data_IF_796640810969
#
_entry.id   IF_796640810969
#
_cell.length_a   1.000
_cell.length_b   1.000
_cell.length_c   1.000
_cell.angle_alpha   90.00
_cell.angle_beta   90.00
_cell.angle_gamma   90.00
#
_symmetry.space_group_name_H-M   'P 1'
#
loop_
_entity.id
_entity.type
_entity.pdbx_description
1 polymer ?
#
# COMPACT_ATOMS: atom_id res chain seq x y z
N UNK A 1 12.47 -7.52 2.53
CA UNK A 1 13.40 -6.82 2.22
C UNK A 1 12.36 -5.46 1.58
N UNK A 2 13.44 -4.38 2.47
CA UNK A 2 12.87 -2.58 1.94
C UNK A 2 14.15 -2.45 1.59
N UNK A 3 13.98 -1.75 -0.21
CA UNK A 3 14.88 -1.01 -0.84
C UNK A 3 14.42 0.41 -0.22
N UNK A 4 14.79 0.84 0.53
CA UNK A 4 14.93 2.48 1.02
C UNK A 4 15.25 3.25 -0.06
N UNK A 5 14.25 4.22 -0.60
CA UNK A 5 13.77 4.38 -2.17
C UNK A 5 14.36 4.41 -3.17
N UNK A 6 14.33 2.71 -3.03
CA UNK A 6 13.95 1.95 -4.71
C UNK A 6 13.07 2.12 -5.62
N UNK A 7 13.69 2.09 -7.00
CA UNK A 7 11.91 2.12 -7.76
C UNK A 7 11.52 0.67 -7.86
N UNK A 8 10.11 0.29 -8.87
CA UNK A 8 9.76 -0.86 -8.94
C UNK A 8 10.93 -1.73 -9.44
N UNK A 9 11.54 -1.03 -10.86
CA UNK A 9 13.20 -1.71 -11.40
C UNK A 9 13.85 -2.48 -10.31
N UNK A 10 13.67 -1.80 -9.90
CA UNK A 10 15.20 -2.09 -8.30
C UNK A 10 14.69 -3.68 -7.66
N UNK A 11 13.18 -3.64 -7.59
CA UNK A 11 12.38 -4.68 -6.88
C UNK A 11 12.69 -5.90 -7.78
N UNK A 12 12.50 -5.92 -9.09
CA UNK A 12 12.52 -7.07 -10.02
C UNK A 12 14.21 -8.24 -10.34
N UNK A 13 14.96 -6.78 -9.73
CA UNK A 13 16.49 -7.56 -9.75
C UNK A 13 16.92 -8.57 -8.48
N UNK A 14 16.05 -7.77 -7.52
CA UNK A 14 16.01 -8.35 -6.12
C UNK A 14 15.43 -9.17 -5.67
N UNK A 15 14.28 -9.78 -6.01
CA UNK A 15 13.26 -10.49 -5.78
C UNK A 15 13.62 -11.62 -5.99
N UNK A 16 14.35 -12.32 -6.67
CA UNK A 16 15.02 -13.60 -7.45
C UNK A 16 15.72 -13.66 -6.29
N UNK A 17 16.35 -13.31 -5.74
CA UNK A 17 17.97 -13.49 -4.69
C UNK A 17 17.50 -13.34 -3.26
N UNK A 18 16.35 -13.09 -2.59
CA UNK A 18 15.71 -12.62 -2.06
C UNK A 18 14.76 -13.92 -1.50
N UNK A 19 14.07 -14.21 -2.45
CA UNK A 19 13.03 -15.56 -2.19
C UNK A 19 13.79 -16.64 -2.14
N UNK A 20 15.34 -16.88 -2.68
CA UNK A 20 16.08 -17.80 -2.52
C UNK A 20 16.85 -17.60 -1.00
N UNK A 21 16.82 -16.29 -0.59
CA UNK A 21 17.89 -16.09 0.89
C UNK A 21 17.05 -16.62 2.09
N UNK A 22 15.96 -15.57 2.10
CA UNK A 22 14.79 -16.08 3.40
C UNK A 22 15.08 -17.59 3.58
N UNK A 23 15.60 -18.28 3.33
CA UNK A 23 14.97 -19.59 3.24
C UNK A 23 16.35 -20.81 3.74
N UNK A 24 17.44 -20.28 4.03
CA UNK A 24 18.41 -21.00 4.40
C UNK A 24 18.83 -22.17 3.37
N UNK A 25 18.44 -22.30 2.08
CA UNK A 25 18.42 -23.12 1.39
C UNK A 25 17.26 -24.22 0.98
N UNK A 26 16.12 -23.87 1.50
CA UNK A 26 14.68 -24.68 1.67
C UNK A 26 13.92 -24.00 0.44
N UNK A 27 13.12 -24.64 0.06
CA UNK A 27 12.16 -24.25 -1.06
C UNK A 27 11.43 -22.97 -0.10
N UNK A 28 11.52 -21.36 -1.06
CA UNK A 28 10.69 -21.05 -0.08
C UNK A 28 9.12 -21.09 -0.15
N UNK A 29 8.35 -21.41 1.13
CA UNK A 29 7.56 -21.58 1.60
C UNK A 29 6.48 -20.95 0.49
N UNK A 30 5.11 -21.09 -0.11
CA UNK A 30 4.38 -20.21 -1.13
C UNK A 30 4.14 -19.21 0.34
N UNK A 31 4.30 -18.08 -0.42
CA UNK A 31 3.97 -16.83 0.37
C UNK A 31 1.88 -16.56 -0.11
N UNK A 32 0.94 -16.72 0.26
CA UNK A 32 -0.45 -16.38 0.22
C UNK A 32 -0.45 -15.03 -0.60
N UNK A 33 0.41 -13.89 0.26
CA UNK A 33 0.73 -12.54 -0.30
C UNK A 33 1.94 -12.17 -0.73
N UNK A 34 2.27 -10.96 -1.71
CA UNK A 34 3.12 -10.47 -1.41
C UNK A 34 2.91 -8.98 -1.38
N UNK A 35 3.43 -7.85 -0.90
CA UNK A 35 2.78 -6.39 -1.01
C UNK A 35 4.25 -5.79 -1.33
N UNK A 36 3.53 -5.10 -2.64
CA UNK A 36 4.90 -4.68 -3.90
C UNK A 36 4.74 -3.19 -3.60
N UNK A 37 5.92 -2.76 -3.05
CA UNK A 37 5.57 -0.61 -3.05
C UNK A 37 6.98 -0.38 -3.83
N UNK A 38 6.54 0.48 -4.54
CA UNK A 38 7.39 1.86 -5.31
C UNK A 38 7.87 2.62 -4.54
N UNK A 39 8.86 3.44 -5.28
CA UNK A 39 9.78 4.84 -4.71
C UNK A 39 8.04 5.73 -4.79
N UNK A 40 7.98 6.48 -3.72
CA UNK A 40 6.67 7.43 -3.45
C UNK A 40 6.43 8.22 -4.53
N UNK A 41 7.20 8.75 -5.28
CA UNK A 41 7.28 10.18 -6.34
C UNK A 41 7.16 9.38 -7.58
N UNK A 42 7.49 7.58 -7.88
CA UNK A 42 7.54 7.11 -8.94
C UNK A 42 6.62 7.50 -10.10
N UNK A 43 5.47 7.15 -9.54
CA UNK A 43 4.27 7.60 -10.67
C UNK A 43 4.40 9.02 -10.94
N UNK A 44 4.87 10.14 -10.43
CA UNK A 44 4.57 11.51 -10.06
C UNK A 44 5.49 11.84 -11.53
N UNK A 45 7.08 11.04 -11.63
CA UNK A 45 8.15 11.95 -12.17
C UNK A 45 8.29 11.37 -13.86
N UNK A 46 8.04 11.28 -14.87
CA UNK A 46 7.80 11.58 -16.16
C UNK A 46 9.55 10.93 -16.58
N UNK A 47 10.02 10.95 -16.03
CA UNK A 47 11.69 11.04 -15.93
C UNK A 47 12.53 9.98 -15.83
N UNK A 48 11.80 8.85 -14.90
CA UNK A 48 12.59 7.55 -14.74
C UNK A 48 11.36 6.44 -14.72
N UNK A 49 11.52 5.99 -15.78
CA UNK A 49 11.12 4.58 -15.85
C UNK A 49 10.71 4.13 -17.22
N UNK A 50 11.14 3.19 -17.85
CA UNK A 50 9.98 2.11 -19.06
C UNK A 50 8.50 2.26 -18.21
N UNK A 51 7.54 2.45 -18.56
CA UNK A 51 5.98 2.23 -18.21
C UNK A 51 6.00 1.89 -16.68
N UNK A 52 5.35 2.62 -15.97
CA UNK A 52 5.33 1.71 -14.35
C UNK A 52 4.83 0.31 -14.46
N UNK A 53 4.13 -0.18 -15.35
CA UNK A 53 3.45 -1.01 -16.30
C UNK A 53 4.36 -2.44 -16.20
N UNK A 54 5.27 -1.88 -17.52
CA UNK A 54 6.32 -3.14 -17.47
C UNK A 54 7.77 -2.88 -16.35
N UNK A 55 7.04 -2.50 -15.07
CA UNK A 55 7.90 -2.74 -13.80
C UNK A 55 7.65 -3.41 -12.91
N UNK A 56 6.07 -3.44 -12.99
CA UNK A 56 4.76 -4.39 -12.39
C UNK A 56 4.69 -5.69 -12.75
N UNK A 57 4.92 -5.69 -14.27
CA UNK A 57 5.24 -6.88 -15.22
C UNK A 57 6.32 -7.78 -14.54
N UNK A 58 7.51 -7.22 -14.89
CA UNK A 58 9.26 -7.43 -14.19
C UNK A 58 9.43 -8.30 -12.61
N UNK A 59 8.50 -7.25 -11.74
CA UNK A 59 8.35 -7.24 -10.26
C UNK A 59 7.47 -8.48 -10.02
N UNK A 60 6.71 -8.90 -10.37
CA UNK A 60 5.61 -10.15 -10.17
C UNK A 60 6.23 -11.66 -11.20
N UNK A 61 7.12 -11.19 -12.31
CA UNK A 61 7.80 -12.38 -12.99
C UNK A 61 8.24 -13.62 -12.67
N UNK A 62 8.34 -13.20 -11.63
CA UNK A 62 8.95 -14.84 -10.06
C UNK A 62 8.01 -15.58 -10.11
N UNK A 63 7.91 -17.12 -10.35
CA UNK A 63 7.57 -18.31 -10.50
C UNK A 63 6.72 -17.85 -8.74
N UNK A 64 7.28 -17.56 -7.87
CA UNK A 64 7.25 -17.54 -6.45
C UNK A 64 5.73 -16.84 -5.98
N UNK A 65 5.63 -15.10 -7.01
CA UNK A 65 4.95 -14.61 -7.35
C UNK A 65 3.77 -14.94 -8.18
N UNK A 66 3.96 -15.68 -9.23
CA UNK A 66 2.53 -16.65 -9.74
C UNK A 66 2.01 -17.28 -8.86
N UNK A 67 2.19 -17.93 -7.85
CA UNK A 67 1.66 -18.69 -6.85
C UNK A 67 1.39 -17.67 -5.56
N UNK A 68 1.40 -16.86 -5.39
CA UNK A 68 1.05 -15.42 -4.02
C UNK A 68 -0.37 -14.59 -4.70
N UNK A 69 -1.22 -14.37 -3.89
CA UNK A 69 -1.82 -12.91 -4.17
C UNK A 69 -0.59 -11.81 -4.57
N UNK A 70 -0.80 -10.74 -5.59
CA UNK A 70 -0.05 -9.42 -5.35
C UNK A 70 -0.91 -8.22 -4.75
N UNK A 71 -0.26 -7.80 -3.78
CA UNK A 71 -0.92 -6.66 -3.55
C UNK A 71 -0.04 -5.38 -3.82
N UNK A 72 -0.53 -4.48 -4.59
CA UNK A 72 0.03 -3.60 -4.47
C UNK A 72 -0.11 -2.27 -3.77
N UNK A 73 1.14 -1.66 -3.04
CA UNK A 73 0.97 -0.78 -1.94
C UNK A 73 0.78 0.94 -2.83
N UNK A 74 -0.54 1.17 -2.41
CA UNK A 74 -0.62 2.34 -3.07
C UNK A 74 -0.02 3.70 -2.28
N UNK A 75 0.73 4.33 -2.36
CA UNK A 75 1.58 5.53 -1.80
C UNK A 75 0.65 6.78 -1.53
N UNK A 76 1.00 7.74 -0.01
CA UNK A 76 0.15 8.99 -0.22
C UNK A 76 0.74 9.95 -0.77
N UNK A 77 0.13 10.80 -0.72
CA UNK A 77 0.43 12.76 -1.27
C UNK A 77 1.64 12.75 -0.40
N UNK A 78 2.03 13.79 -0.20
CA UNK A 78 2.60 14.46 1.05
C UNK A 78 2.08 15.42 1.72
N UNK A 79 2.56 16.03 3.05
CA UNK A 79 1.70 17.16 3.49
C UNK A 79 1.28 18.27 2.76
N UNK A 80 0.31 19.18 3.18
CA UNK A 80 0.35 20.23 1.96
C UNK A 80 0.42 20.08 0.65
N UNK A 81 0.56 19.13 0.15
CA UNK A 81 0.81 18.35 -1.48
C UNK A 81 -0.87 17.57 -1.95
N UNK A 82 -1.64 17.72 -1.75
CA UNK A 82 -3.02 16.77 -2.11
C UNK A 82 -2.98 17.15 -3.57
N UNK A 83 -2.46 17.82 -4.60
CA UNK A 83 -2.56 17.68 -6.06
C UNK A 83 -1.73 16.22 -6.80
N UNK A 84 -1.03 15.36 -5.46
CA UNK A 84 -0.49 14.41 -5.64
C UNK A 84 -1.38 12.96 -5.62
N UNK A 85 -2.51 13.01 -5.34
CA UNK A 85 -3.20 11.92 -4.67
C UNK A 85 -3.81 11.61 -6.40
N UNK A 86 -4.41 12.29 -7.07
CA UNK A 86 -5.26 12.07 -8.49
C UNK A 86 -4.46 11.43 -9.04
N UNK A 87 -3.10 11.58 -9.17
CA UNK A 87 -1.97 10.35 -10.06
C UNK A 87 -1.60 9.54 -9.53
N UNK A 88 -1.51 9.24 -8.22
CA UNK A 88 -0.96 8.14 -7.68
C UNK A 88 -2.07 7.20 -7.48
N UNK A 89 -3.47 7.60 -7.55
CA UNK A 89 -4.73 6.81 -7.17
C UNK A 89 -4.95 5.98 -8.75
N UNK A 90 -4.49 7.05 -10.03
CA UNK A 90 -4.92 6.61 -11.66
C UNK A 90 -3.72 5.18 -11.55
N UNK A 91 -2.90 6.17 -11.46
CA UNK A 91 -1.43 4.99 -11.64
C UNK A 91 -1.32 3.51 -11.06
N UNK A 92 -2.00 3.77 -9.66
CA UNK A 92 -1.83 1.99 -8.83
C UNK A 92 -3.46 1.44 -9.11
N UNK A 93 -4.45 1.91 -9.27
CA UNK A 93 -5.43 1.26 -10.21
C UNK A 93 -5.45 0.54 -11.80
N UNK A 94 -4.77 2.11 -12.48
CA UNK A 94 -4.23 1.06 -13.87
C UNK A 94 -3.12 -0.32 -13.80
N UNK A 95 -2.31 0.00 -12.85
CA UNK A 95 -1.56 -1.08 -12.30
C UNK A 95 -1.95 -2.33 -12.44
N UNK A 96 -2.94 -2.01 -10.90
CA UNK A 96 -3.54 -3.06 -10.32
C UNK A 96 -4.25 -4.11 -11.21
N UNK A 97 -5.09 -3.27 -12.37
CA UNK A 97 -6.17 -3.90 -13.70
C UNK A 97 -5.21 -4.75 -14.43
N UNK A 98 -3.93 -3.74 -15.15
CA UNK A 98 -3.11 -4.93 -15.83
C UNK A 98 -2.71 -6.05 -15.72
N UNK A 99 -2.36 -5.82 -14.14
CA UNK A 99 -1.40 -7.23 -13.22
C UNK A 99 -2.42 -8.25 -12.87
N UNK A 100 -3.63 -7.34 -12.65
CA UNK A 100 -5.18 -8.70 -11.74
C UNK A 100 -4.35 -8.78 -10.18
N UNK A 101 -4.18 -7.41 -10.37
CA UNK A 101 -3.67 -7.53 -8.73
C UNK A 101 -4.45 -6.80 -7.59
N UNK A 102 -4.82 -6.76 -6.78
CA UNK A 102 -5.15 -6.13 -5.33
C UNK A 102 -4.49 -4.89 -5.39
N UNK A 103 -5.21 -3.73 -4.88
CA UNK A 103 -4.61 -2.49 -4.42
C UNK A 103 -4.90 -1.93 -3.14
N UNK A 104 -4.12 -2.09 -2.11
CA UNK A 104 -4.04 -1.46 -0.81
C UNK A 104 -4.57 0.13 -0.89
N UNK A 105 -5.41 1.01 -0.97
CA UNK A 105 -5.71 2.27 -0.85
C UNK A 105 -4.93 3.05 -0.05
N UNK A 106 -4.00 3.09 0.44
CA UNK A 106 -3.53 3.70 1.82
C UNK A 106 -3.62 5.43 1.22
N UNK A 107 -2.78 5.57 -0.17
CA UNK A 107 -3.10 6.76 -0.48
C UNK A 107 -4.39 7.58 -0.93
N UNK A 108 -5.52 7.21 -0.72
CA UNK A 108 -6.51 7.59 -0.36
C UNK A 108 -6.89 7.63 0.53
N UNK A 109 -6.96 6.92 1.20
CA UNK A 109 -7.35 6.42 2.84
C UNK A 109 -6.88 8.13 3.49
N UNK A 110 -5.57 8.35 3.31
CA UNK A 110 -4.72 9.40 3.60
C UNK A 110 -5.15 10.41 3.32
N UNK A 111 -5.88 10.66 1.90
CA UNK A 111 -6.76 11.61 1.69
C UNK A 111 -7.90 11.90 2.51
N UNK A 112 -8.76 11.03 2.15
CA UNK A 112 -9.93 10.65 2.83
C UNK A 112 -9.86 10.89 4.56
N UNK A 113 -8.99 11.08 5.09
CA UNK A 113 -8.68 11.08 6.64
C UNK A 113 -8.45 12.88 6.70
N UNK A 114 -7.55 13.47 5.73
CA UNK A 114 -7.06 14.95 5.42
C UNK A 114 -8.49 15.43 5.47
N UNK A 115 -9.32 15.11 4.60
CA UNK A 115 -10.59 15.47 4.56
C UNK A 115 -11.37 15.74 6.36
N UNK A 116 -11.61 14.56 6.45
CA UNK A 116 -12.62 14.26 7.62
C UNK A 116 -12.46 14.70 8.44
N UNK A 117 -10.78 14.82 9.03
CA UNK A 117 -10.42 15.45 9.78
C UNK A 117 -9.02 16.53 9.67
N UNK A 118 -8.54 17.88 9.10
CA UNK A 118 -7.48 17.91 8.82
C UNK A 118 -6.77 18.53 10.50
N UNK A 119 -7.21 18.30 11.90
CA UNK A 119 -6.37 18.17 12.98
C UNK A 119 -6.12 16.65 13.08
N UNK A 120 -6.37 15.57 12.69
CA UNK A 120 -5.69 14.26 12.43
C UNK A 120 -4.20 14.46 11.92
N UNK A 121 -3.01 14.80 12.36
CA UNK A 121 -1.90 15.25 12.09
C UNK A 121 -1.39 13.19 11.35
N UNK A 122 -1.66 12.98 10.05
CA UNK A 122 -1.01 11.72 9.64
C UNK A 122 0.38 11.81 9.41
N UNK A 123 1.29 12.64 9.28
CA UNK A 123 2.60 13.16 9.25
C UNK A 123 3.46 13.26 10.41
N UNK A 124 4.82 12.27 10.29
CA UNK A 124 5.59 13.17 10.89
C UNK A 124 6.75 14.56 10.59
N UNK A 125 7.02 15.41 11.03
CA UNK A 125 7.88 16.61 11.35
C UNK A 125 8.60 16.53 9.63
N UNK A 126 8.70 15.85 9.07
CA UNK A 126 9.35 15.96 7.62
C UNK A 126 8.44 16.15 6.25
N UNK A 127 7.02 16.03 7.01
CA UNK A 127 6.06 16.17 6.29
C UNK A 127 5.64 15.06 4.94
N UNK A 128 6.50 14.35 4.87
CA UNK A 128 6.63 13.10 3.78
C UNK A 128 6.22 11.75 4.03
N UNK A 129 6.96 11.38 5.36
CA UNK A 129 6.68 9.94 6.48
C UNK A 129 5.46 10.20 7.11
N UNK A 130 4.75 9.10 7.25
CA UNK A 130 3.69 8.41 8.25
C UNK A 130 4.06 8.98 9.45
N UNK A 131 3.04 9.72 10.44
CA UNK A 131 2.72 9.75 12.04
C UNK A 131 2.54 8.05 12.73
N UNK A 132 2.53 8.23 13.97
CA UNK A 132 1.94 6.73 14.24
C UNK A 132 0.59 6.65 14.07
N UNK A 133 -0.34 7.61 14.14
CA UNK A 133 -1.59 7.54 13.33
C UNK A 133 -1.49 7.24 12.20
N UNK A 134 -0.59 7.72 11.04
CA UNK A 134 -0.86 7.89 9.09
C UNK A 134 -0.20 5.94 9.32
N UNK A 135 0.43 5.63 9.96
CA UNK A 135 0.94 4.37 9.89
C UNK A 135 0.29 3.25 10.28
N UNK A 136 -0.71 3.58 11.66
CA UNK A 136 -1.60 2.85 12.19
C UNK A 136 -2.89 2.77 11.37
N UNK A 137 -3.08 3.94 10.26
CA UNK A 137 -4.18 4.13 9.21
C UNK A 137 -3.65 2.94 7.82
N UNK A 138 -2.95 3.59 7.42
CA UNK A 138 -2.24 2.35 6.93
C UNK A 138 -2.50 1.21 6.86
N UNK A 139 -1.93 0.66 8.19
CA UNK A 139 -2.17 -0.46 8.50
C UNK A 139 -3.31 -1.59 8.57
N UNK A 140 -4.56 -0.73 9.13
CA UNK A 140 -6.16 -0.87 8.70
C UNK A 140 -6.58 -1.75 7.54
N UNK A 141 -5.62 -0.43 6.50
CA UNK A 141 -6.38 -0.23 4.99
C UNK A 141 -5.55 -1.98 4.73
N UNK A 142 -4.62 -2.28 5.26
CA UNK A 142 -3.85 -3.49 4.69
C UNK A 142 -4.99 -4.84 5.51
N UNK A 143 -5.19 -4.03 6.70
CA UNK A 143 -6.31 -5.37 7.03
C UNK A 143 -7.64 -5.25 6.57
N UNK A 144 -8.21 -3.96 5.98
CA UNK A 144 -9.33 -4.35 5.24
C UNK A 144 -8.92 -5.16 4.15
N UNK A 145 -8.39 -4.54 3.44
CA UNK A 145 -7.87 -5.20 1.80
C UNK A 145 -7.56 -6.40 1.83
N UNK A 146 -6.67 -7.31 3.02
CA UNK A 146 -6.17 -8.52 2.37
C UNK A 146 -7.48 -9.45 3.13
N UNK A 147 -7.83 -8.80 4.40
CA UNK A 147 -8.58 -10.05 4.98
C UNK A 147 -10.53 -9.43 4.31
N UNK A 148 -10.74 -8.49 3.84
CA UNK A 148 -12.26 -8.03 3.66
C UNK A 148 -12.89 -7.51 4.82
N UNK A 149 -12.58 -7.48 6.20
CA UNK A 149 -12.91 -7.69 7.71
C UNK A 149 -12.95 -6.19 8.21
N UNK A 150 -14.07 -5.31 8.74
CA UNK A 150 -13.58 -4.24 9.10
C UNK A 150 -13.02 -4.13 10.08
N UNK A 151 -11.77 -3.35 10.19
CA UNK A 151 -10.78 -2.94 10.98
C UNK A 151 -11.45 -2.00 12.67
N UNK A 152 -12.50 -1.77 12.25
CA UNK A 152 -13.87 -0.99 13.35
C UNK A 152 -13.74 -1.70 14.82
N UNK A 153 -13.47 -1.23 15.73
CA UNK A 153 -13.62 -1.83 17.07
C UNK A 153 -12.37 -3.00 17.44
N UNK A 154 -11.46 -2.75 16.82
CA UNK A 154 -9.78 -4.06 17.04
C UNK A 154 -9.64 -2.85 18.66
N UNK A 155 -9.10 -3.99 19.50
CA UNK A 155 -8.62 -3.37 20.25
C UNK A 155 -7.40 -2.88 20.61
N UNK A 156 -6.85 -3.44 19.29
CA UNK A 156 -5.24 -3.22 19.16
C UNK A 156 -5.51 -1.66 18.91
N UNK A 157 -4.92 -0.53 19.43
CA UNK A 157 -5.03 0.80 19.31
C UNK A 157 -3.02 1.47 18.80
N UNK A 158 -1.88 1.01 18.80
CA UNK A 158 -0.87 0.83 18.89
C UNK A 158 -0.27 1.98 19.69
N UNK A 159 -0.96 2.22 20.80
CA UNK A 159 -0.85 2.91 21.56
C UNK A 159 -1.31 5.24 21.55
N UNK A 160 -2.43 4.71 20.31
CA UNK A 160 -3.04 5.84 20.03
C UNK A 160 -4.42 5.75 21.46
N UNK A 161 -4.83 7.33 21.03
CA UNK A 161 -6.09 7.18 21.91
C UNK A 161 -6.97 6.80 21.64
N UNK A 162 -8.32 6.50 21.78
CA UNK A 162 -9.25 5.97 21.63
C UNK A 162 -10.09 6.63 20.27
N UNK A 163 -9.91 8.05 20.84
CA UNK A 163 -10.54 8.97 19.40
C UNK A 163 -9.65 8.67 18.02
N UNK A 164 -8.24 8.73 18.17
CA UNK A 164 -7.73 8.00 16.90
C UNK A 164 -7.52 6.81 16.27
N UNK A 165 -7.82 6.23 16.99
CA UNK A 165 -7.41 4.65 16.53
C UNK A 165 -8.94 4.43 16.14
N UNK A 166 -10.27 4.82 16.45
CA UNK A 166 -11.77 4.87 16.22
C UNK A 166 -11.33 5.31 14.93
N UNK A 167 -10.70 6.78 14.65
CA UNK A 167 -11.17 7.54 13.61
C UNK A 167 -10.29 6.97 12.57
N UNK A 168 -8.95 6.33 12.48
CA UNK A 168 -8.26 5.55 11.58
C UNK A 168 -8.78 4.69 11.19
N UNK A 169 -9.16 3.19 12.16
CA UNK A 169 -10.34 2.51 11.63
C UNK A 169 -11.20 2.66 10.89
N UNK A 170 -12.05 3.54 10.83
CA UNK A 170 -13.10 3.91 10.19
C UNK A 170 -12.96 4.73 8.79
N UNK A 171 -12.28 5.62 8.71
CA UNK A 171 -11.46 5.97 7.41
C UNK A 171 -10.63 5.03 6.66
N UNK A 172 -10.10 4.23 7.02
CA UNK A 172 -9.68 2.60 6.45
C UNK A 172 -10.33 1.86 5.91
N UNK A 173 -11.78 1.42 6.71
CA UNK A 173 -12.94 0.84 6.33
C UNK A 173 -13.80 1.52 4.96
N UNK A 174 -14.31 2.64 5.14
CA UNK A 174 -15.07 3.23 4.11
C UNK A 174 -14.11 3.49 3.29
N UNK A 175 -12.87 3.84 3.09
CA UNK A 175 -11.56 4.04 1.63
C UNK A 175 -11.93 2.79 1.22
N UNK A 176 -11.65 1.23 2.01
CA UNK A 176 -11.43 0.12 1.25
C UNK A 176 -12.73 -0.33 0.47
N UNK A 177 -14.01 0.04 1.03
CA UNK A 177 -15.09 -0.37 0.74
C UNK A 177 -15.77 0.36 -0.43
N UNK A 178 -15.43 2.14 -0.56
CA UNK A 178 -15.18 3.07 -1.84
C UNK A 178 -14.24 2.07 -3.29
N UNK A 179 -13.38 1.44 -2.72
CA UNK A 179 -12.15 1.08 -3.95
C UNK A 179 -13.31 -0.36 -4.23
N UNK A 180 -13.75 -1.28 -3.66
CA UNK A 180 -14.08 -2.55 -4.07
C UNK A 180 -15.45 -2.39 -3.59
N UNK A 181 -16.57 -2.04 -3.29
CA UNK A 181 -17.99 -1.71 -3.01
C UNK A 181 -18.18 -2.60 -2.11
N UNK A 182 -19.13 -3.16 -1.33
CA UNK A 182 -19.67 -3.84 -0.17
C UNK A 182 -19.54 -5.10 -1.19
N UNK A 183 -18.48 -5.86 -1.09
CA UNK A 183 -18.31 -7.06 -1.93
C UNK A 183 -18.45 -8.61 -1.01
N UNK A 184 -20.33 -8.54 -1.25
CA UNK A 184 -20.91 -9.98 -0.47
C UNK A 184 -19.47 -11.05 -0.45
N UNK A 185 -19.36 -11.44 0.74
CA UNK A 185 -18.54 -12.49 0.39
C UNK A 185 -18.48 -13.24 -0.51
N UNK A 186 -16.96 -14.04 -0.32
CA UNK A 186 -16.35 -14.27 -1.69
C UNK A 186 -16.62 -16.19 -1.34
#
# INVERSE_FOLDING_TARGET
MTISGGYLKDHALGAKGMIQDFTNGEKPGPWDVVVVQGYSRGPLTQEIAPPFESMGERSTAGSAMRDSQTVLFMTWAYQGRPEMTGPLVKAYTDLGNELGALVAPVGLAFENARIANPAMNLYDPDKKHPSLLGTYLAANVFFATLFGESPVGSSYTAGLSDKQAAFAQSVAWHTVQQVFGDKPDA
#
